data_IF_030840454310
#
_entry.id   IF_030840454310
#
_cell.length_a   1.000
_cell.length_b   1.000
_cell.length_c   1.000
_cell.angle_alpha   90.00
_cell.angle_beta   90.00
_cell.angle_gamma   90.00
#
_symmetry.space_group_name_H-M   'P 1'
#
loop_
_entity.id
_entity.type
_entity.pdbx_description
1 polymer ?
#
# COMPACT_ATOMS: atom_id res chain seq x y z
N UNK A 1 -9.50 -17.95 -7.98
CA UNK A 1 -9.50 -16.78 -8.61
C UNK A 1 -9.32 -17.00 -10.13
N UNK A 2 -9.56 -16.25 -10.90
CA UNK A 2 -9.22 -16.68 -12.64
C UNK A 2 -8.01 -15.82 -12.57
N UNK A 3 -7.22 -15.87 -13.72
CA UNK A 3 -6.28 -15.20 -14.13
C UNK A 3 -6.61 -13.22 -14.41
N UNK A 4 -7.57 -13.21 -14.58
CA UNK A 4 -7.87 -11.84 -15.24
C UNK A 4 -8.07 -11.43 -14.32
N UNK A 5 -8.77 -12.14 -12.93
CA UNK A 5 -8.98 -11.29 -11.76
C UNK A 5 -7.70 -11.30 -10.83
N UNK A 6 -7.00 -12.22 -10.81
CA UNK A 6 -5.44 -12.09 -10.25
C UNK A 6 -4.57 -10.68 -10.69
N UNK A 7 -4.33 -10.56 -11.94
CA UNK A 7 -3.81 -9.09 -12.33
C UNK A 7 -4.67 -7.99 -12.08
N UNK A 8 -6.19 -7.79 -12.10
CA UNK A 8 -6.35 -6.52 -12.01
C UNK A 8 -6.36 -6.41 -9.94
N UNK A 9 -6.17 -7.45 -8.97
CA UNK A 9 -6.02 -7.44 -7.28
C UNK A 9 -5.02 -7.74 -6.88
N UNK A 10 -3.94 -8.02 -7.25
CA UNK A 10 -2.68 -8.61 -6.92
C UNK A 10 -1.59 -7.18 -6.72
N UNK A 11 -1.48 -7.05 -5.12
CA UNK A 11 -0.72 -6.44 -4.55
C UNK A 11 -1.25 -4.87 -4.21
N UNK A 12 -2.80 -4.92 -4.64
CA UNK A 12 -3.48 -3.93 -4.53
C UNK A 12 -4.59 -3.91 -3.08
N UNK A 13 -4.34 -4.10 -2.30
CA UNK A 13 -5.04 -4.24 -1.20
C UNK A 13 -5.58 -2.39 -0.73
N UNK A 14 -6.77 -2.52 -0.58
CA UNK A 14 -7.53 -1.01 0.24
C UNK A 14 -6.76 -0.46 0.97
N UNK A 15 -5.82 1.08 1.22
CA UNK A 15 -5.35 1.56 2.34
C UNK A 15 -6.00 1.50 3.35
N UNK A 16 -5.23 0.87 4.23
CA UNK A 16 -6.48 0.44 5.67
C UNK A 16 -6.42 1.86 6.65
N UNK A 17 -5.07 3.25 5.93
CA UNK A 17 -5.70 4.45 6.75
C UNK A 17 -6.58 5.42 5.73
N UNK A 18 -6.91 5.70 5.09
CA UNK A 18 -7.51 6.14 3.99
C UNK A 18 -8.73 5.85 3.21
N UNK A 19 -8.74 4.44 3.34
CA UNK A 19 -9.72 3.36 2.61
C UNK A 19 -9.69 3.97 0.82
N UNK A 20 -8.67 4.31 0.07
CA UNK A 20 -8.31 4.21 -0.60
C UNK A 20 -7.93 2.93 -1.69
N UNK A 21 -8.92 3.05 -2.50
CA UNK A 21 -8.55 1.89 -3.48
C UNK A 21 -7.81 1.68 -4.12
N UNK A 22 -7.26 2.93 -4.43
CA UNK A 22 -5.83 3.38 -5.69
C UNK A 22 -4.59 3.30 -4.78
N UNK A 23 -3.41 2.41 -4.48
CA UNK A 23 -2.20 2.88 -4.13
C UNK A 23 -1.88 4.52 -4.52
N UNK A 24 -1.73 4.72 -2.99
CA UNK A 24 -1.01 6.32 -3.23
C UNK A 24 0.38 6.27 -3.45
N UNK A 25 0.54 7.42 -4.40
CA UNK A 25 1.95 7.58 -4.76
C UNK A 25 2.81 8.53 -3.74
N UNK A 26 3.77 7.74 -2.91
CA UNK A 26 4.55 7.93 -1.97
C UNK A 26 5.60 9.11 -2.87
N UNK A 27 5.53 10.02 -2.78
CA UNK A 27 6.90 10.94 -3.40
C UNK A 27 7.72 11.68 -2.30
N UNK A 28 7.50 11.58 -0.69
CA UNK A 28 8.10 11.57 0.15
C UNK A 28 10.10 10.96 -0.29
N UNK A 29 10.61 12.25 0.40
CA UNK A 29 12.26 11.68 0.79
C UNK A 29 12.70 11.32 2.00
N UNK A 30 11.78 11.23 3.13
CA UNK A 30 11.91 10.61 3.96
C UNK A 30 10.47 10.05 4.54
N UNK A 31 11.29 8.92 5.54
CA UNK A 31 9.79 8.21 6.76
C UNK A 31 10.76 8.48 8.04
N UNK A 32 9.57 8.15 8.74
CA UNK A 32 9.73 8.34 10.78
C UNK A 32 10.16 6.94 11.13
N UNK A 33 11.36 6.75 11.73
CA UNK A 33 12.25 5.73 12.43
C UNK A 33 11.33 5.26 13.47
N UNK A 34 11.42 4.02 13.45
CA UNK A 34 11.07 3.76 14.96
C UNK A 34 11.98 3.83 16.26
N UNK A 35 11.11 4.40 17.40
CA UNK A 35 12.03 4.54 18.61
C UNK A 35 13.42 4.20 18.85
N UNK A 36 14.04 5.01 19.76
CA UNK A 36 15.35 4.09 19.93
C UNK A 36 14.46 3.50 20.86
N UNK A 37 15.59 2.17 20.55
CA UNK A 37 15.67 0.49 21.29
C UNK A 37 14.83 -0.07 20.97
N UNK A 38 13.67 0.18 20.22
CA UNK A 38 12.75 -1.05 19.51
C UNK A 38 13.41 -2.25 18.83
#
# INVERSE_FOLDING_TARGET
MRLETLAVHAGAAVDAETGALAPPLHLSTTYEHAPDGS
#
